data_IF_823025942758
#
_entry.id   IF_823025942758
#
_cell.length_a   1.000
_cell.length_b   1.000
_cell.length_c   1.000
_cell.angle_alpha   90.00
_cell.angle_beta   90.00
_cell.angle_gamma   90.00
#
_symmetry.space_group_name_H-M   'P 1'
#
loop_
_entity.id
_entity.type
_entity.pdbx_description
1 polymer ?
#
# COMPACT_ATOMS: atom_id res chain seq x y z
N UNK A 1 12.08 12.25 3.45
CA UNK A 1 10.88 12.33 4.19
C UNK A 1 10.29 10.83 4.05
N UNK A 2 10.38 9.91 5.09
CA UNK A 2 9.45 8.69 4.57
C UNK A 2 8.11 8.71 5.72
N UNK A 3 7.33 8.08 4.67
CA UNK A 3 5.82 8.66 6.08
C UNK A 3 5.52 7.13 5.94
N UNK A 4 5.40 6.74 7.44
CA UNK A 4 4.53 5.95 7.70
C UNK A 4 3.31 5.93 8.26
N UNK A 5 2.71 5.20 7.76
CA UNK A 5 0.90 5.09 8.46
C UNK A 5 0.40 3.66 9.01
N UNK A 6 0.16 3.50 10.54
CA UNK A 6 -0.41 2.31 10.46
C UNK A 6 -1.79 2.35 9.79
N UNK A 7 -1.83 0.91 9.27
CA UNK A 7 -2.58 0.11 8.39
C UNK A 7 -4.24 0.85 9.02
N UNK A 8 -3.98 0.33 10.12
CA UNK A 8 -5.60 0.90 11.10
C UNK A 8 -6.12 2.46 11.03
N UNK A 9 -4.74 2.66 10.62
CA UNK A 9 -5.35 5.15 10.81
C UNK A 9 -5.01 5.45 9.66
N UNK A 10 -4.59 4.61 8.56
CA UNK A 10 -4.96 5.49 6.94
C UNK A 10 -6.67 5.53 6.80
N UNK A 11 -7.58 5.02 7.92
CA UNK A 11 -8.79 5.28 7.34
C UNK A 11 -10.06 5.69 8.26
N UNK A 12 -9.11 6.31 9.35
CA UNK A 12 -10.36 7.22 10.11
C UNK A 12 -10.38 8.31 9.79
N UNK A 13 -11.75 8.95 8.86
CA UNK A 13 -11.87 10.43 8.56
C UNK A 13 -12.17 10.83 9.84
N UNK A 14 -11.41 12.46 9.96
CA UNK A 14 -11.50 13.56 10.26
C UNK A 14 -10.78 13.60 11.62
N UNK A 15 -9.75 12.35 11.77
CA UNK A 15 -9.03 13.16 12.83
C UNK A 15 -7.55 13.55 12.51
N UNK A 16 -7.08 14.58 13.02
CA UNK A 16 -5.53 15.02 12.37
C UNK A 16 -4.90 13.99 12.33
N UNK A 17 -4.50 13.78 10.94
CA UNK A 17 -2.91 12.99 10.86
C UNK A 17 -1.87 12.98 11.84
N UNK A 18 -2.21 12.59 12.91
CA UNK A 18 -0.59 12.16 12.71
C UNK A 18 0.41 11.42 12.44
N UNK A 19 0.83 12.75 11.34
CA UNK A 19 2.16 11.88 10.47
C UNK A 19 3.02 11.45 11.35
N UNK A 20 3.07 10.33 11.85
CA UNK A 20 4.51 9.97 12.23
C UNK A 20 5.51 9.99 11.75
N UNK A 21 6.39 11.01 11.21
CA UNK A 21 7.49 11.02 10.67
C UNK A 21 9.01 9.82 11.40
N UNK A 22 8.61 9.26 10.84
CA UNK A 22 9.46 7.91 11.77
C UNK A 22 11.54 8.60 10.91
N UNK A 23 11.96 7.82 12.11
CA UNK A 23 13.41 8.01 11.71
C UNK A 23 13.91 6.18 10.82
N UNK A 24 14.33 6.78 9.89
CA UNK A 24 14.50 5.55 8.94
C UNK A 24 16.05 5.70 8.04
N UNK A 25 16.74 5.00 8.01
CA UNK A 25 18.02 5.36 6.68
C UNK A 25 17.63 3.88 5.53
N UNK A 26 17.67 3.97 4.92
CA UNK A 26 17.92 3.68 3.50
C UNK A 26 19.84 3.13 3.29
N UNK A 27 19.57 1.58 3.46
CA UNK A 27 20.98 1.02 3.47
C UNK A 27 21.37 -0.07 2.14
N UNK A 28 20.32 -0.08 1.43
CA UNK A 28 20.72 -0.59 -0.18
C UNK A 28 19.42 -0.19 -1.01
N UNK A 29 19.01 -0.48 -2.21
CA UNK A 29 18.29 -0.56 -3.04
C UNK A 29 17.99 -1.02 -4.12
N UNK A 30 17.28 -1.44 -4.70
CA UNK A 30 16.82 -2.64 -6.44
C UNK A 30 15.56 -2.15 -6.62
N UNK A 31 15.31 -2.60 -8.11
CA UNK A 31 14.13 -2.66 -8.63
C UNK A 31 13.32 -2.98 -7.28
N UNK A 32 13.09 -4.29 -7.07
CA UNK A 32 12.28 -4.92 -6.40
C UNK A 32 12.29 -4.93 -5.18
N UNK A 33 12.84 -3.91 -4.20
CA UNK A 33 12.93 -3.77 -2.77
C UNK A 33 14.39 -2.77 -2.62
N UNK A 34 13.85 -2.42 -0.59
CA UNK A 34 15.07 -1.67 -0.56
C UNK A 34 14.71 -2.21 1.11
N UNK A 35 16.47 -2.68 1.60
CA UNK A 35 16.95 -2.58 2.45
C UNK A 35 16.86 -1.49 3.58
N UNK A 36 16.43 -1.48 4.90
CA UNK A 36 16.01 -0.25 5.74
C UNK A 36 16.64 -0.32 6.95
N UNK A 37 17.34 0.29 7.70
CA UNK A 37 17.65 0.45 8.64
C UNK A 37 16.33 1.16 9.68
N UNK A 38 15.23 0.81 10.78
CA UNK A 38 14.45 1.33 11.38
C UNK A 38 15.28 1.81 12.42
N UNK A 39 14.75 3.21 12.97
CA UNK A 39 15.35 3.95 14.00
C UNK A 39 14.62 4.21 14.84
N UNK A 40 13.41 4.19 14.65
CA UNK A 40 12.28 4.75 15.38
C UNK A 40 11.96 3.47 16.44
N UNK A 41 11.43 4.34 17.70
CA UNK A 41 11.50 3.75 19.03
C UNK A 41 9.60 3.53 19.56
N UNK A 42 8.18 4.51 18.78
CA UNK A 42 7.43 4.51 19.23
C UNK A 42 6.68 3.62 17.81
N UNK A 43 7.32 3.46 16.74
CA UNK A 43 6.48 2.58 16.03
C UNK A 43 6.67 1.32 15.35
N UNK A 44 6.20 0.00 16.09
CA UNK A 44 7.50 -1.42 15.47
C UNK A 44 6.67 -2.08 14.33
N UNK A 45 7.79 -1.57 13.38
CA UNK A 45 6.90 -2.72 11.62
C UNK A 45 6.49 -4.02 12.42
N UNK A 46 6.01 -4.47 11.26
CA UNK A 46 5.46 -6.19 11.73
C UNK A 46 5.90 -6.88 10.04
N UNK A 47 6.07 -7.77 9.90
CA UNK A 47 6.29 -8.68 9.00
C UNK A 47 4.63 -8.82 8.17
N UNK A 48 4.66 -8.35 7.02
CA UNK A 48 3.49 -8.69 6.27
C UNK A 48 2.61 -7.16 5.83
N UNK A 49 3.21 -6.11 7.19
CA UNK A 49 2.46 -4.98 7.00
C UNK A 49 2.97 -3.94 5.82
N UNK A 50 1.98 -2.97 5.20
CA UNK A 50 2.65 -1.89 4.33
C UNK A 50 3.55 -0.95 4.76
N UNK A 51 4.87 -0.69 4.16
CA UNK A 51 5.23 0.67 4.49
C UNK A 51 4.90 1.81 3.00
N UNK A 52 4.85 3.06 3.49
CA UNK A 52 5.01 4.25 2.25
C UNK A 52 6.43 4.54 2.36
N UNK A 53 7.13 4.65 1.18
CA UNK A 53 8.09 5.46 1.00
C UNK A 53 8.30 6.29 0.03
N UNK A 54 8.54 7.53 0.49
CA UNK A 54 8.09 8.75 -0.55
C UNK A 54 9.49 9.19 -1.34
N UNK A 55 9.44 8.48 -2.06
CA UNK A 55 11.04 9.71 -3.15
C UNK A 55 10.72 9.64 -4.58
N UNK A 56 10.77 10.95 -4.58
CA UNK A 56 9.79 11.70 -5.94
C UNK A 56 8.62 11.28 -6.17
N UNK A 57 8.28 9.78 -5.33
CA UNK A 57 6.91 9.47 -5.94
C UNK A 57 6.53 8.51 -4.32
N UNK A 58 5.44 8.58 -4.08
CA UNK A 58 4.90 7.57 -3.31
C UNK A 58 5.13 6.21 -3.76
N UNK A 59 5.67 5.13 -3.01
CA UNK A 59 6.02 3.81 -3.16
C UNK A 59 5.76 3.46 -2.59
N UNK A 60 5.27 2.10 -2.33
CA UNK A 60 4.72 1.16 -1.68
C UNK A 60 4.83 -0.28 -1.43
N UNK A 61 5.58 -1.04 -0.27
CA UNK A 61 6.13 -1.62 -0.23
C UNK A 61 5.54 -2.59 1.44
N UNK A 62 5.88 -3.92 0.53
CA UNK A 62 5.95 -5.18 2.29
C UNK A 62 6.88 -5.52 2.95
N UNK A 63 6.83 -5.79 4.32
CA UNK A 63 7.64 -5.77 5.01
C UNK A 63 8.03 -7.50 4.64
N UNK A 64 9.03 -7.72 4.44
CA UNK A 64 9.27 -9.29 4.53
C UNK A 64 9.87 -10.06 5.23
N UNK A 65 10.87 -9.39 6.13
CA UNK A 65 11.55 -9.59 6.87
C UNK A 65 12.16 -8.49 7.79
N UNK A 66 12.34 -8.89 9.63
CA UNK A 66 13.30 -8.34 10.28
C UNK A 66 13.99 -8.70 10.96
N UNK A 67 14.89 -7.83 11.19
CA UNK A 67 16.46 -8.72 12.25
C UNK A 67 16.56 -7.47 12.95
N UNK A 68 16.43 -7.62 14.31
CA UNK A 68 16.70 -6.70 15.57
C UNK A 68 18.26 -6.56 16.03
N UNK A 69 18.61 -6.00 16.04
CA UNK A 69 20.14 -5.62 16.33
C UNK A 69 20.31 -4.77 17.76
N UNK A 70 21.10 -4.96 18.56
CA UNK A 70 21.17 -4.77 20.05
C UNK A 70 21.68 -3.20 20.00
N UNK A 71 22.81 -2.80 18.96
CA UNK A 71 23.39 -2.02 18.81
C UNK A 71 23.25 -0.71 17.76
N UNK A 72 22.25 -1.00 16.86
CA UNK A 72 22.18 -0.21 15.71
C UNK A 72 20.51 -0.01 15.34
N UNK A 73 19.65 -0.79 16.10
CA UNK A 73 18.21 -0.43 15.67
C UNK A 73 17.43 -2.11 14.89
N UNK A 74 16.97 -1.82 14.20
CA UNK A 74 15.98 -2.81 13.65
C UNK A 74 16.00 -2.36 12.12
N UNK A 75 16.55 -4.14 11.59
CA UNK A 75 16.71 -4.13 9.77
C UNK A 75 15.62 -4.38 9.24
N UNK A 76 15.31 -4.20 8.21
CA UNK A 76 14.32 -4.59 7.14
C UNK A 76 14.49 -4.65 5.80
N UNK A 77 13.64 -6.09 5.45
CA UNK A 77 13.95 -6.21 3.45
C UNK A 77 12.19 -5.78 3.34
N UNK A 78 12.56 -4.85 2.89
CA UNK A 78 11.18 -4.71 1.78
C UNK A 78 11.00 -4.59 0.36
N UNK A 79 9.65 -5.63 0.50
CA UNK A 79 9.56 -5.67 -0.97
C UNK A 79 8.69 -4.63 -1.78
N UNK A 80 9.11 -3.89 -2.83
CA UNK A 80 8.47 -3.08 -3.78
C UNK A 80 7.02 -3.71 -4.72
N UNK A 81 5.63 -3.28 -4.25
CA UNK A 81 5.16 -3.40 -4.32
C UNK A 81 4.36 -2.79 -5.90
N UNK A 82 4.61 -1.44 -5.85
CA UNK A 82 4.61 -0.64 -7.04
C UNK A 82 4.90 0.87 -6.21
N UNK A 83 4.95 2.14 -7.28
CA UNK A 83 5.66 3.27 -7.33
C UNK A 83 4.29 4.24 -7.69
N UNK A 84 4.24 5.24 -7.29
CA UNK A 84 3.59 6.33 -8.00
C UNK A 84 1.89 6.49 -7.30
N UNK A 85 2.08 5.49 -5.92
CA UNK A 85 1.18 5.47 -5.40
C UNK A 85 0.24 6.39 -5.02
N UNK A 86 -1.44 6.68 -5.09
CA UNK A 86 -2.68 7.19 -4.77
C UNK A 86 -3.20 6.32 -3.81
N UNK A 87 -3.98 6.84 -3.15
CA UNK A 87 -5.17 7.00 -1.98
C UNK A 87 -6.42 6.93 -2.75
N UNK A 88 -7.30 6.04 -3.35
CA UNK A 88 -8.54 6.14 -4.28
C UNK A 88 -9.93 5.97 -2.81
N UNK A 89 -11.20 6.05 -3.49
CA UNK A 89 -12.11 5.68 -2.98
C UNK A 89 -12.53 4.36 -3.47
N UNK A 90 -12.71 3.32 -3.30
CA UNK A 90 -13.52 2.73 -4.00
C UNK A 90 -15.37 1.63 -3.50
N UNK A 91 -15.81 1.46 -4.81
CA UNK A 91 -17.56 1.32 -4.32
C UNK A 91 -17.96 0.11 -5.07
N UNK A 92 -18.64 -0.88 -4.45
CA UNK A 92 -19.18 -2.09 -5.49
C UNK A 92 -20.51 -1.24 -5.84
N UNK A 93 -20.84 -1.94 -6.93
CA UNK A 93 -21.88 -1.17 -8.16
C UNK A 93 -23.71 -1.48 -7.40
N UNK A 94 -23.26 -2.56 -6.40
CA UNK A 94 -24.68 -3.02 -5.79
C UNK A 94 -24.62 -2.04 -4.54
N UNK A 95 -23.78 -1.76 -3.74
CA UNK A 95 -23.99 -0.82 -2.86
C UNK A 95 -22.65 1.01 -2.89
N UNK A 96 -23.66 1.45 -3.50
CA UNK A 96 -22.87 2.53 -4.19
C UNK A 96 -22.52 3.59 -2.77
N UNK A 97 -23.00 3.46 -1.57
CA UNK A 97 -22.60 4.06 -0.64
C UNK A 97 -21.62 3.59 0.45
N UNK A 98 -21.15 2.50 0.30
CA UNK A 98 -20.28 1.83 1.05
C UNK A 98 -18.86 2.40 0.23
N UNK A 99 -18.38 2.92 0.53
CA UNK A 99 -16.68 3.65 -0.42
C UNK A 99 -16.07 3.31 0.80
N UNK A 100 -15.14 2.04 0.37
CA UNK A 100 -14.14 1.98 1.38
C UNK A 100 -12.79 3.05 0.69
N UNK A 101 -11.78 2.35 1.16
CA UNK A 101 -10.23 3.51 1.16
C UNK A 101 -9.55 2.22 0.48
N UNK A 102 -8.38 2.79 -0.60
CA UNK A 102 -7.81 1.80 -1.18
C UNK A 102 -6.19 2.53 -1.71
N UNK A 103 -5.36 1.93 -1.84
CA UNK A 103 -4.54 2.32 -2.45
C UNK A 103 -3.89 1.84 -3.92
N UNK A 104 -4.31 2.77 -5.11
CA UNK A 104 -4.07 2.61 -6.43
C UNK A 104 -2.67 2.79 -6.64
N UNK A 105 -2.23 1.60 -7.59
CA UNK A 105 -0.74 1.51 -8.05
C UNK A 105 -0.75 1.26 -9.40
N UNK A 106 -0.68 2.38 -10.37
CA UNK A 106 -0.53 2.37 -11.50
C UNK A 106 0.09 1.30 -12.77
N UNK A 107 0.08 0.68 -13.29
CA UNK A 107 0.88 0.04 -14.27
C UNK A 107 2.43 1.07 -14.70
N UNK A 108 3.45 0.24 -14.31
CA UNK A 108 4.72 0.19 -14.79
C UNK A 108 5.18 -0.07 -15.86
N UNK A 109 6.23 1.03 -16.35
CA UNK A 109 7.20 0.38 -17.82
C UNK A 109 8.18 0.14 -17.16
N UNK A 110 8.79 -0.64 -16.21
CA UNK A 110 9.93 -0.78 -15.92
C UNK A 110 9.62 -2.56 -16.08
N UNK A 111 8.82 -2.80 -15.10
CA UNK A 111 8.09 -4.26 -14.82
C UNK A 111 7.21 -5.05 -15.48
N UNK A 112 6.26 -4.09 -16.03
CA UNK A 112 5.07 -4.07 -16.12
C UNK A 112 4.00 -4.47 -15.05
N UNK A 113 4.25 -4.35 -14.00
CA UNK A 113 2.68 -4.92 -13.23
C UNK A 113 1.74 -4.30 -13.40
N UNK A 114 0.59 -5.51 -13.69
CA UNK A 114 -0.40 -4.51 -14.14
C UNK A 114 -1.31 -3.86 -13.27
N UNK A 115 -1.75 -3.09 -13.35
CA UNK A 115 -2.67 -2.10 -12.49
C UNK A 115 -3.34 -2.58 -11.59
N UNK A 116 -2.94 -1.97 -10.09
CA UNK A 116 -3.50 -2.53 -9.02
C UNK A 116 -4.49 -2.29 -8.15
N UNK A 117 -5.11 -2.54 -6.79
CA UNK A 117 -5.43 -2.23 -5.95
C UNK A 117 -4.84 -2.86 -4.63
N UNK A 118 -4.49 -1.99 -3.65
CA UNK A 118 -4.82 -2.36 -2.10
C UNK A 118 -5.46 -1.83 -1.04
N UNK A 119 -5.95 -2.85 -0.49
CA UNK A 119 -7.25 -2.73 0.22
C UNK A 119 -6.93 -3.11 1.47
N UNK A 120 -7.48 -2.80 2.75
CA UNK A 120 -7.49 -3.87 4.10
C UNK A 120 -8.52 -5.16 3.60
N UNK A 121 -7.85 -6.11 4.38
CA UNK A 121 -8.67 -7.37 4.22
C UNK A 121 -10.37 -7.67 4.46
N UNK A 122 -11.30 -6.61 4.15
CA UNK A 122 -12.75 -6.26 4.00
C UNK A 122 -13.19 -5.73 2.60
N UNK A 123 -13.95 -6.63 1.56
CA UNK A 123 -15.46 -5.98 0.82
C UNK A 123 -15.27 -6.42 -0.41
N UNK A 124 -14.14 -7.24 -1.28
CA UNK A 124 -13.99 -7.21 -2.58
C UNK A 124 -13.66 -8.73 -2.69
N UNK A 125 -14.31 -9.44 -3.35
CA UNK A 125 -13.91 -10.65 -3.94
C UNK A 125 -13.28 -10.76 -5.36
N UNK A 126 -12.36 -11.48 -6.27
CA UNK A 126 -11.95 -11.45 -7.27
C UNK A 126 -13.31 -11.77 -8.48
N UNK A 127 -13.23 -11.52 -9.75
CA UNK A 127 -14.53 -11.46 -10.55
C UNK A 127 -15.56 -10.22 -10.16
N UNK A 128 -15.25 -9.48 -8.81
CA UNK A 128 -16.21 -8.41 -8.90
C UNK A 128 -16.52 -7.66 -9.93
N UNK A 129 -17.05 -6.42 -9.82
CA UNK A 129 -16.82 -5.11 -10.80
C UNK A 129 -16.78 -3.99 -9.15
N UNK A 130 -15.88 -2.96 -9.75
CA UNK A 130 -15.51 -2.16 -8.36
C UNK A 130 -15.51 -0.57 -9.68
N UNK A 131 -16.07 0.13 -8.57
CA UNK A 131 -16.14 1.64 -9.22
C UNK A 131 -14.85 2.44 -8.00
N UNK A 132 -13.72 3.03 -9.02
CA UNK A 132 -12.91 3.31 -8.24
C UNK A 132 -12.38 5.17 -8.51
N UNK A 133 -12.41 6.07 -7.73
CA UNK A 133 -13.37 7.55 -7.60
C UNK A 133 -11.91 7.89 -7.26
N UNK A 134 -11.15 8.66 -8.37
CA UNK A 134 -10.14 9.41 -8.67
C UNK A 134 -10.68 10.50 -9.78
N UNK A 135 -10.04 11.70 -8.73
CA UNK A 135 -9.61 12.47 -9.84
C UNK A 135 -10.91 13.55 -10.67
N UNK A 136 -12.14 13.56 -9.71
CA UNK A 136 -13.41 13.61 -9.89
C UNK A 136 -13.72 12.44 -10.94
N UNK A 137 -13.25 11.47 -11.42
CA UNK A 137 -13.97 11.21 -12.50
C UNK A 137 -14.11 9.57 -11.43
N UNK A 138 -15.30 8.21 -12.10
CA UNK A 138 -15.65 7.24 -11.57
C UNK A 138 -15.57 6.54 -12.58
N UNK A 139 -14.79 5.68 -12.61
CA UNK A 139 -14.36 4.29 -13.69
C UNK A 139 -14.54 3.14 -12.82
N UNK A 140 -14.97 2.30 -13.66
CA UNK A 140 -15.21 1.13 -13.66
C UNK A 140 -14.24 -0.19 -14.04
N UNK A 141 -13.94 -0.98 -12.73
CA UNK A 141 -12.76 -2.02 -13.36
C UNK A 141 -13.27 -3.18 -12.49
N UNK A 142 -12.32 -4.51 -13.69
CA UNK A 142 -12.52 -5.90 -13.14
C UNK A 142 -11.83 -6.03 -12.52
N UNK A 143 -11.75 -7.03 -10.77
CA UNK A 143 -11.15 -7.48 -10.47
C UNK A 143 -10.59 -8.38 -10.93
N UNK A 144 -9.23 -8.71 -11.09
CA UNK A 144 -8.84 -9.91 -12.15
C UNK A 144 -7.91 -11.00 -11.55
N UNK A 145 -7.39 -10.79 -10.32
CA UNK A 145 -6.25 -11.83 -10.21
C UNK A 145 -6.32 -11.03 -8.61
N UNK A 146 -5.77 -12.23 -7.66
CA UNK A 146 -5.33 -12.15 -6.37
C UNK A 146 -3.89 -12.17 -6.32
N UNK A 147 -3.37 -11.27 -6.09
CA UNK A 147 -1.56 -11.07 -6.38
C UNK A 147 -0.98 -11.47 -4.76
N UNK A 148 -1.97 -10.84 -3.94
CA UNK A 148 -1.02 -11.23 -2.52
C UNK A 148 -2.25 -10.86 -1.77
N UNK A 149 -2.65 -11.96 -0.40
CA UNK A 149 -3.02 -11.69 0.51
C UNK A 149 -2.05 -11.45 2.10
N UNK A 150 -2.51 -10.95 2.83
CA UNK A 150 -1.94 -11.16 3.83
C UNK A 150 -2.81 -11.07 5.47
N UNK A 151 -2.56 -11.27 6.75
CA UNK A 151 -3.76 -11.16 7.57
C UNK A 151 -4.28 -9.55 7.31
N UNK A 152 -3.42 -8.91 6.66
CA UNK A 152 -3.76 -7.27 6.65
C UNK A 152 -4.37 -6.34 5.67
N UNK A 153 -3.87 -7.21 4.35
CA UNK A 153 -4.04 -6.84 3.09
C UNK A 153 -4.48 -7.34 2.05
N UNK A 154 -5.46 -7.17 1.39
CA UNK A 154 -5.62 -7.61 -0.07
C UNK A 154 -5.12 -6.96 -0.92
N UNK A 155 -4.42 -7.72 -2.17
CA UNK A 155 -3.43 -7.16 -2.95
C UNK A 155 -4.19 -7.34 -4.67
N UNK A 156 -4.69 -6.82 -5.37
CA UNK A 156 -5.43 -7.38 -6.16
C UNK A 156 -4.76 -7.08 -7.37
N UNK A 157 -5.32 -7.18 -8.80
CA UNK A 157 -4.94 -6.76 -10.08
C UNK A 157 -6.39 -5.90 -10.42
N UNK A 158 -6.74 -5.09 -11.44
CA UNK A 158 -7.59 -4.73 -11.69
C UNK A 158 -7.65 -4.58 -13.75
N UNK A 159 -9.04 -4.35 -13.92
CA UNK A 159 -8.81 -4.04 -15.62
C UNK A 159 -9.77 -3.44 -15.75
N UNK A 160 -9.51 -1.76 -16.87
CA UNK A 160 -10.75 -1.45 -16.83
C UNK A 160 -11.38 -1.98 -17.60
N UNK A 161 -12.95 -1.53 -17.15
CA UNK A 161 -13.55 -2.15 -18.00
C UNK A 161 -14.71 -1.08 -18.55
N UNK A 162 -14.71 -1.11 -20.13
CA UNK A 162 -16.09 -0.47 -20.81
C UNK A 162 -17.69 -0.88 -20.44
#
# INVERSE_FOLDING_TARGET
MVEFTDPSEIWKGKQKQDYFETNMKMLDKSIKGYGLLWTDIQVRPKVGSLIGVMHKSLNIGLVRWLAQSKETGMFMGVELLGAQATVVKVTNPGYPDDMVNAIFLPLEEIDKPAVSLIFMNKGFRPSEFIFIHKNHRITRYRLTKQLQLTSYINHVEVIRSH
#
